data_IF_698946628173
#
_entry.id   IF_698946628173
#
_cell.length_a   1.000
_cell.length_b   1.000
_cell.length_c   1.000
_cell.angle_alpha   90.00
_cell.angle_beta   90.00
_cell.angle_gamma   90.00
#
_symmetry.space_group_name_H-M   'P 1'
#
loop_
_entity.id
_entity.type
_entity.pdbx_description
1 polymer ?
#
# COMPACT_ATOMS: atom_id res chain seq x y z
N UNK A 1 -6.16 7.48 -30.10
CA UNK A 1 -6.18 8.40 -28.72
C UNK A 1 -7.16 8.68 -28.36
N UNK A 2 -8.05 7.52 -27.34
CA UNK A 2 -9.22 8.22 -27.05
C UNK A 2 -9.04 9.25 -25.81
N UNK A 3 -9.27 10.09 -25.77
CA UNK A 3 -9.50 11.20 -24.71
C UNK A 3 -10.90 10.91 -23.48
N UNK A 4 -10.50 10.42 -22.95
CA UNK A 4 -11.31 10.29 -21.93
C UNK A 4 -12.12 11.87 -21.37
N UNK A 5 -12.79 11.88 -21.80
CA UNK A 5 -13.77 13.25 -20.87
C UNK A 5 -14.95 12.73 -20.24
N UNK A 6 -14.72 12.20 -19.29
CA UNK A 6 -16.35 12.17 -18.50
C UNK A 6 -17.12 13.67 -18.14
N UNK A 7 -18.01 13.94 -18.13
CA UNK A 7 -19.24 14.72 -17.61
C UNK A 7 -19.56 14.43 -16.36
N UNK A 8 -18.65 13.74 -15.56
CA UNK A 8 -18.76 13.48 -13.91
C UNK A 8 -17.64 13.71 -13.42
N UNK A 9 -17.59 15.43 -12.95
CA UNK A 9 -16.39 15.65 -11.57
C UNK A 9 -15.02 15.16 -11.59
N UNK A 10 -14.59 14.14 -12.20
CA UNK A 10 -13.00 13.51 -11.98
C UNK A 10 -12.36 14.30 -13.26
N UNK A 11 -12.26 15.45 -13.44
CA UNK A 11 -11.11 16.44 -14.88
C UNK A 11 -9.30 16.04 -14.89
N UNK A 12 -9.22 15.12 -14.81
CA UNK A 12 -7.83 15.03 -15.43
C UNK A 12 -8.27 13.35 -16.78
N UNK A 13 -7.38 13.75 -17.76
CA UNK A 13 -7.43 12.55 -19.19
C UNK A 13 -6.32 11.58 -18.53
N UNK A 14 -6.86 10.39 -18.78
CA UNK A 14 -6.25 9.68 -18.52
C UNK A 14 -5.54 9.18 -20.32
N UNK A 15 -4.43 9.63 -20.96
CA UNK A 15 -3.90 9.24 -22.13
C UNK A 15 -3.35 7.65 -21.88
N UNK A 16 -4.51 6.70 -22.23
CA UNK A 16 -3.85 5.45 -22.27
C UNK A 16 -4.09 4.79 -23.67
N UNK A 17 -2.70 4.51 -23.93
CA UNK A 17 -2.55 3.83 -25.18
C UNK A 17 -2.21 2.14 -25.12
N UNK A 18 -3.24 1.47 -25.15
CA UNK A 18 -3.26 0.03 -24.85
C UNK A 18 -2.52 -0.47 -26.23
N UNK A 19 -1.26 -1.24 -25.60
CA UNK A 19 -0.53 -2.03 -27.09
C UNK A 19 -1.04 -2.85 -26.79
N UNK A 20 -1.18 -3.90 -28.10
CA UNK A 20 -1.96 -5.39 -28.13
C UNK A 20 -1.47 -5.85 -27.15
N UNK A 21 -0.92 -5.86 -25.65
CA UNK A 21 -0.67 -6.39 -24.89
C UNK A 21 -1.21 -6.46 -23.36
N UNK A 22 -0.93 -7.37 -22.48
CA UNK A 22 -2.03 -7.19 -21.61
C UNK A 22 -1.56 -6.00 -20.85
N UNK A 23 -2.23 -5.22 -20.47
CA UNK A 23 -1.93 -3.71 -19.12
C UNK A 23 -2.72 -4.50 -17.81
N UNK A 24 -1.86 -3.80 -16.86
CA UNK A 24 -2.37 -4.03 -15.72
C UNK A 24 -2.80 -2.38 -15.32
N UNK A 25 -4.01 -1.94 -15.03
CA UNK A 25 -4.33 -0.34 -14.23
C UNK A 25 -4.27 -0.24 -12.93
N UNK A 26 -4.10 0.73 -12.63
CA UNK A 26 -4.57 1.18 -11.59
C UNK A 26 -5.39 2.21 -10.54
N UNK A 27 -5.94 2.23 -10.45
CA UNK A 27 -7.48 2.68 -9.85
C UNK A 27 -6.40 4.04 -8.64
N UNK A 28 -6.03 5.14 -9.18
CA UNK A 28 -4.65 5.83 -7.99
C UNK A 28 -5.97 6.86 -7.32
N UNK A 29 -6.42 6.65 -6.57
CA UNK A 29 -7.57 7.52 -5.65
C UNK A 29 -6.71 8.20 -4.57
N UNK A 30 -5.40 8.60 -5.29
CA UNK A 30 -4.23 9.22 -4.22
C UNK A 30 -3.61 10.58 -5.18
N UNK A 31 -3.40 11.21 -4.65
CA UNK A 31 -1.86 12.15 -5.25
C UNK A 31 -0.69 11.66 -5.75
N UNK A 32 -0.34 12.03 -6.77
CA UNK A 32 1.01 11.94 -7.04
C UNK A 32 1.67 12.64 -6.90
N UNK A 33 2.95 12.79 -6.34
CA UNK A 33 3.60 14.08 -5.70
C UNK A 33 4.08 14.00 -3.77
N UNK A 34 5.55 13.97 -3.86
CA UNK A 34 5.71 14.07 -2.28
C UNK A 34 6.30 12.93 -1.46
N UNK A 35 6.50 12.12 -2.45
CA UNK A 35 6.77 10.57 -2.14
C UNK A 35 8.33 10.83 -3.05
N UNK A 36 8.98 9.39 -2.62
CA UNK A 36 10.46 9.24 -2.79
C UNK A 36 9.98 8.61 -4.38
N UNK A 37 10.67 9.00 -5.82
CA UNK A 37 10.54 8.73 -7.17
C UNK A 37 9.10 9.51 -8.06
N UNK A 38 8.76 10.55 -7.46
CA UNK A 38 7.75 11.15 -8.38
C UNK A 38 8.01 12.43 -8.54
N UNK A 39 7.94 12.47 -10.25
CA UNK A 39 8.62 13.74 -10.67
C UNK A 39 7.59 14.63 -11.35
N UNK A 40 6.36 13.88 -11.26
CA UNK A 40 5.07 15.11 -11.64
C UNK A 40 4.11 15.16 -9.98
N UNK A 41 3.04 15.94 -9.58
CA UNK A 41 2.63 16.45 -8.79
C UNK A 41 0.90 16.49 -9.44
N UNK A 42 0.17 15.49 -9.61
CA UNK A 42 -0.98 15.22 -9.88
C UNK A 42 -2.00 15.25 -8.77
N UNK A 43 -2.53 16.12 -7.80
CA UNK A 43 -3.40 15.96 -6.70
C UNK A 43 -4.68 15.33 -6.75
N UNK A 44 -5.34 15.29 -5.79
CA UNK A 44 -6.49 14.95 -5.57
C UNK A 44 -7.84 15.42 -6.62
N UNK A 45 -8.84 15.64 -7.26
CA UNK A 45 -9.80 16.35 -7.59
C UNK A 45 -10.11 17.73 -7.37
N UNK A 46 -9.82 18.63 -7.92
CA UNK A 46 -10.02 20.08 -7.40
C UNK A 46 -11.49 20.21 -6.49
N UNK A 47 -12.41 19.72 -6.54
CA UNK A 47 -13.37 19.56 -6.16
C UNK A 47 -13.22 19.10 -4.46
N UNK A 48 -12.71 17.96 -4.03
CA UNK A 48 -12.34 17.31 -3.36
C UNK A 48 -11.83 18.83 -2.03
N UNK A 49 -10.60 19.31 -2.85
CA UNK A 49 -9.91 20.39 -2.09
C UNK A 49 -10.41 21.47 -1.95
N UNK A 50 -11.80 21.31 -2.43
CA UNK A 50 -12.96 22.80 -2.12
C UNK A 50 -13.87 22.19 -0.92
N UNK A 51 -13.86 20.92 -0.70
CA UNK A 51 -14.88 20.71 0.30
C UNK A 51 -13.75 20.59 1.85
N UNK A 52 -12.48 20.08 1.31
CA UNK A 52 -11.08 19.99 2.97
C UNK A 52 -11.07 21.30 3.05
N UNK A 53 -11.27 22.24 2.14
CA UNK A 53 -11.44 23.54 2.84
C UNK A 53 -12.14 24.05 3.90
N UNK A 54 -13.38 23.97 3.61
CA UNK A 54 -14.41 23.70 4.89
C UNK A 54 -14.83 22.80 5.89
N UNK A 55 -13.89 21.60 5.23
CA UNK A 55 -14.13 20.32 6.50
C UNK A 55 -12.69 19.68 6.20
N UNK A 56 -11.88 19.77 7.20
CA UNK A 56 -10.64 19.38 6.85
C UNK A 56 -10.08 17.63 7.12
N UNK A 57 -11.35 17.70 7.86
CA UNK A 57 -11.38 15.92 8.37
C UNK A 57 -11.98 15.08 7.67
N UNK A 58 -12.29 15.30 6.27
CA UNK A 58 -12.28 14.48 5.01
C UNK A 58 -10.67 13.81 5.02
N UNK A 59 -9.81 14.43 5.60
CA UNK A 59 -8.13 14.11 5.25
C UNK A 59 -7.58 13.16 6.59
N UNK A 60 -6.91 12.42 6.47
CA UNK A 60 -6.07 11.94 7.60
C UNK A 60 -5.11 12.55 8.41
N UNK A 61 -5.21 12.68 9.67
CA UNK A 61 -4.48 13.94 11.01
C UNK A 61 -3.75 13.24 11.70
N UNK A 62 -2.92 13.70 11.60
CA UNK A 62 -1.73 13.44 12.99
C UNK A 62 -2.62 14.12 14.36
N UNK A 63 -2.02 14.03 15.44
CA UNK A 63 -2.10 14.58 16.92
C UNK A 63 -1.59 16.01 16.92
N UNK A 64 -0.98 16.42 16.03
CA UNK A 64 -1.00 17.96 16.30
C UNK A 64 -1.87 18.74 15.16
N UNK A 65 -2.66 17.88 14.78
CA UNK A 65 -3.68 18.36 13.74
C UNK A 65 -3.28 18.53 12.34
N UNK A 66 -2.11 18.35 11.90
CA UNK A 66 -1.54 18.36 10.43
C UNK A 66 -2.49 17.76 9.87
N UNK A 67 -3.20 17.93 8.36
CA UNK A 67 -3.87 17.17 7.41
C UNK A 67 -2.95 16.98 6.46
N UNK A 68 -2.69 15.34 6.45
CA UNK A 68 -2.45 14.48 5.39
C UNK A 68 -3.46 14.89 3.37
N UNK A 69 -3.50 15.51 2.83
CA UNK A 69 -4.18 15.91 1.60
C UNK A 69 -4.14 14.95 0.54
N UNK A 70 -2.89 13.60 0.51
CA UNK A 70 -2.89 13.10 -0.30
C UNK A 70 -4.03 11.50 -0.67
N UNK A 71 -4.72 11.40 0.15
CA UNK A 71 -5.56 10.92 -0.15
C UNK A 71 -6.83 10.89 0.83
N UNK A 72 -8.55 10.57 0.95
CA UNK A 72 -9.24 10.71 1.76
C UNK A 72 -8.94 9.95 3.22
N UNK A 73 -9.41 10.33 4.01
CA UNK A 73 -9.81 9.64 5.70
C UNK A 73 -10.95 8.59 5.47
N UNK A 74 -10.34 7.16 5.64
CA UNK A 74 -11.25 5.72 5.96
C UNK A 74 -12.33 6.56 7.26
N UNK A 75 -12.18 7.42 7.84
CA UNK A 75 -12.95 7.81 8.93
C UNK A 75 -14.05 8.27 8.10
N UNK A 76 -14.20 8.89 6.28
CA UNK A 76 -15.42 9.35 5.70
C UNK A 76 -16.25 8.08 4.51
N UNK A 77 -15.52 7.10 4.88
CA UNK A 77 -16.08 5.97 4.20
C UNK A 77 -17.60 5.97 3.56
N UNK A 78 -18.25 5.96 4.89
CA UNK A 78 -19.32 5.98 5.14
C UNK A 78 -20.52 7.10 5.28
N UNK A 79 -19.68 8.35 6.23
CA UNK A 79 -20.46 9.48 5.98
C UNK A 79 -20.97 10.64 4.28
N UNK A 80 -21.82 11.19 4.46
CA UNK A 80 -22.18 11.86 2.93
C UNK A 80 -21.51 13.53 3.26
N UNK A 81 -20.07 13.53 3.53
CA UNK A 81 -19.93 14.78 3.30
C UNK A 81 -18.89 15.11 1.86
N UNK A 82 -19.10 14.26 1.05
CA UNK A 82 -18.60 14.47 -0.66
C UNK A 82 -19.77 15.03 -1.48
N UNK A 83 -20.61 16.50 -1.32
CA UNK A 83 -21.62 16.90 -1.56
C UNK A 83 -22.62 15.85 -1.79
N UNK A 84 -22.64 14.99 -0.62
CA UNK A 84 -23.72 14.75 -0.47
C UNK A 84 -23.63 12.62 -0.87
N UNK A 85 -22.21 12.59 -1.15
CA UNK A 85 -22.16 11.16 -1.95
C UNK A 85 -21.11 10.99 -0.51
N UNK A 86 -20.83 9.36 -0.22
CA UNK A 86 -19.96 8.81 0.71
C UNK A 86 -18.58 8.78 -0.09
N UNK A 87 -17.38 8.58 0.69
CA UNK A 87 -16.11 8.25 -0.19
C UNK A 87 -15.93 6.85 -0.91
N UNK A 88 -16.57 5.71 -0.73
CA UNK A 88 -16.54 4.64 -1.22
C UNK A 88 -18.24 4.86 -2.30
N UNK A 89 -18.68 5.48 -2.28
CA UNK A 89 -19.74 5.56 -3.14
C UNK A 89 -18.75 6.75 -4.42
N UNK A 90 -17.91 7.60 -4.05
CA UNK A 90 -16.90 7.85 -5.18
C UNK A 90 -16.23 7.51 -5.93
N UNK A 91 -15.39 6.24 -4.93
CA UNK A 91 -14.91 5.49 -5.51
C UNK A 91 -15.66 4.31 -6.52
N UNK A 92 -16.89 3.60 -5.75
CA UNK A 92 -17.53 3.11 -7.09
C UNK A 92 -17.90 3.41 -8.25
N UNK A 93 -18.72 4.65 -8.03
CA UNK A 93 -19.11 5.47 -9.59
C UNK A 93 -17.73 5.72 -10.28
N UNK A 94 -16.56 6.03 -9.41
CA UNK A 94 -15.17 6.08 -10.89
C UNK A 94 -14.87 4.44 -11.33
N UNK A 95 -14.98 3.50 -10.78
CA UNK A 95 -14.87 2.07 -11.13
C UNK A 95 -15.55 1.59 -12.10
N UNK A 96 -16.83 2.20 -11.92
CA UNK A 96 -17.71 1.41 -12.84
C UNK A 96 -17.92 1.98 -14.24
N UNK A 97 -17.53 4.10 -14.41
CA UNK A 97 -16.89 4.63 -15.18
C UNK A 97 -16.21 4.02 -15.88
N UNK A 98 -15.24 3.71 -15.22
CA UNK A 98 -13.61 3.32 -16.03
C UNK A 98 -14.81 2.16 -16.72
N UNK A 99 -14.84 0.97 -15.72
CA UNK A 99 -15.68 -0.36 -16.61
C UNK A 99 -16.12 -0.11 -17.80
N UNK A 100 -16.92 0.74 -17.62
CA UNK A 100 -18.12 1.20 -19.16
C UNK A 100 -17.63 1.46 -20.30
N UNK A 101 -16.32 2.67 -19.75
CA UNK A 101 -15.82 3.58 -21.15
C UNK A 101 -14.79 2.24 -21.71
N UNK A 102 -14.17 1.44 -20.77
CA UNK A 102 -13.36 1.02 -21.75
C UNK A 102 -13.48 -0.88 -21.28
N UNK A 103 -14.56 -0.78 -21.97
CA UNK A 103 -15.54 -2.09 -21.53
C UNK A 103 -14.91 -3.16 -22.70
N UNK A 104 -14.53 -2.70 -23.96
CA UNK A 104 -14.23 -3.55 -25.15
C UNK A 104 -12.36 -4.03 -24.75
N UNK A 105 -11.95 -2.99 -24.27
CA UNK A 105 -10.48 -3.85 -23.48
C UNK A 105 -10.62 -4.47 -22.17
N UNK A 106 -11.40 -4.76 -21.74
CA UNK A 106 -11.55 -6.05 -20.66
C UNK A 106 -12.14 -7.39 -21.31
N UNK A 107 -13.14 -7.21 -22.63
CA UNK A 107 -13.69 -7.99 -23.44
C UNK A 107 -12.71 -8.77 -23.92
N UNK A 108 -11.78 -7.92 -24.48
CA UNK A 108 -10.68 -8.27 -25.71
C UNK A 108 -9.25 -8.76 -24.59
N UNK A 109 -9.79 -8.67 -23.08
CA UNK A 109 -8.52 -9.21 -22.51
C UNK A 109 -7.43 -8.19 -22.26
N UNK A 110 -7.10 -6.86 -22.86
CA UNK A 110 -6.23 -6.47 -22.86
C UNK A 110 -6.01 -5.63 -21.47
N UNK A 111 -7.48 -5.15 -20.48
CA UNK A 111 -6.88 -5.13 -19.05
C UNK A 111 -6.90 -6.44 -18.12
N UNK A 112 -5.95 -7.17 -18.08
CA UNK A 112 -6.01 -8.38 -17.09
C UNK A 112 -5.97 -8.06 -15.42
N UNK A 113 -5.73 -6.72 -15.46
CA UNK A 113 -6.07 -6.72 -13.80
C UNK A 113 -6.12 -5.18 -13.60
N UNK A 114 -6.97 -5.29 -12.40
CA UNK A 114 -7.12 -3.52 -11.64
C UNK A 114 -6.86 -3.68 -10.62
N UNK A 115 -5.23 -3.08 -10.35
CA UNK A 115 -4.72 -2.64 -8.65
C UNK A 115 -5.88 -1.48 -8.35
N UNK A 116 -5.93 -1.79 -7.43
CA UNK A 116 -7.60 -0.68 -6.51
C UNK A 116 -6.44 0.06 -5.21
N UNK A 117 -6.32 1.51 -5.32
CA UNK A 117 -5.94 1.74 -4.42
C UNK A 117 -6.41 2.33 -3.64
N UNK A 118 -5.98 1.98 -2.31
CA UNK A 118 -6.64 1.96 -0.76
C UNK A 118 -5.97 2.83 0.14
N UNK A 119 -5.02 4.02 0.07
CA UNK A 119 -4.63 4.72 0.72
C UNK A 119 -3.11 5.92 0.03
N UNK A 120 -2.41 6.27 0.57
CA UNK A 120 -1.43 7.44 -0.21
C UNK A 120 -0.63 5.81 -0.76
N UNK A 121 0.13 6.81 -1.38
CA UNK A 121 0.86 6.26 -2.83
C UNK A 121 -0.26 4.59 -3.37
N UNK A 122 -1.38 4.40 -3.44
CA UNK A 122 -2.10 3.67 -3.58
C UNK A 122 -2.49 2.08 -2.72
N UNK A 123 -1.42 2.19 -1.51
CA UNK A 123 -1.54 1.27 -0.94
C UNK A 123 -1.96 1.16 0.43
N UNK A 124 -2.44 -0.17 0.91
CA UNK A 124 -3.64 -0.21 2.15
C UNK A 124 -2.67 0.05 3.10
N UNK A 125 -2.57 1.11 3.62
CA UNK A 125 -1.83 1.88 5.06
C UNK A 125 -2.31 3.34 5.50
N UNK A 126 -2.05 3.53 7.01
CA UNK A 126 -2.14 4.91 7.15
C UNK A 126 -0.89 6.02 6.53
N UNK A 127 -1.16 7.06 6.27
CA UNK A 127 0.31 7.82 5.73
C UNK A 127 0.91 8.06 6.90
N UNK A 128 1.64 7.31 7.47
CA UNK A 128 2.74 7.48 9.02
C UNK A 128 3.65 8.11 8.78
N UNK A 129 4.52 7.79 7.88
CA UNK A 129 6.25 8.43 7.71
C UNK A 129 5.66 9.46 6.34
N UNK A 130 5.13 10.56 6.43
CA UNK A 130 5.32 11.86 5.68
C UNK A 130 6.33 12.65 5.93
N UNK A 131 7.46 12.37 4.83
CA UNK A 131 8.46 13.67 4.75
C UNK A 131 8.14 14.55 4.72
N UNK A 132 7.30 15.69 4.46
CA UNK A 132 6.80 16.65 4.05
C UNK A 132 6.87 17.15 5.91
N UNK A 133 5.81 16.38 6.83
CA UNK A 133 5.77 16.62 7.91
C UNK A 133 7.15 16.32 9.37
N UNK A 134 8.30 16.14 8.60
CA UNK A 134 9.61 15.87 9.34
C UNK A 134 9.73 14.43 9.57
N UNK A 135 9.11 13.68 9.03
CA UNK A 135 9.51 12.14 9.06
C UNK A 135 11.02 11.74 8.47
N UNK A 136 11.46 11.16 9.16
CA UNK A 136 12.99 10.68 8.17
C UNK A 136 13.37 9.22 8.75
N UNK A 137 13.94 8.87 7.68
CA UNK A 137 13.76 7.23 8.05
C UNK A 137 15.13 7.10 8.92
N UNK A 138 14.94 6.17 9.92
CA UNK A 138 14.12 5.14 10.37
C UNK A 138 13.19 5.40 11.29
N UNK A 139 12.55 6.75 10.91
CA UNK A 139 11.66 7.32 12.32
C UNK A 139 10.66 5.97 12.51
N UNK A 140 9.75 6.34 13.64
CA UNK A 140 8.56 5.35 13.70
C UNK A 140 7.34 5.90 13.37
N UNK A 141 7.25 6.70 12.37
CA UNK A 141 6.07 7.68 12.27
C UNK A 141 4.82 7.60 13.42
N UNK A 142 3.46 8.57 12.70
CA UNK A 142 2.46 8.73 13.91
C UNK A 142 1.50 8.02 13.68
N UNK A 143 0.58 8.03 14.68
CA UNK A 143 -0.69 7.96 14.59
C UNK A 143 -1.42 8.73 13.27
N UNK A 144 -2.40 8.56 12.12
CA UNK A 144 -3.08 8.95 11.54
C UNK A 144 -4.85 9.06 11.75
N UNK A 145 -4.92 8.80 12.91
CA UNK A 145 -6.20 8.78 13.23
C UNK A 145 -7.07 10.19 14.07
N UNK A 146 -6.39 11.38 14.19
CA UNK A 146 -7.26 12.65 14.79
C UNK A 146 -8.46 13.44 14.18
N UNK A 147 -9.05 12.91 12.83
CA UNK A 147 -9.74 13.41 12.40
C UNK A 147 -11.04 13.30 13.06
N UNK A 148 -11.72 13.79 13.36
CA UNK A 148 -13.06 14.21 13.80
C UNK A 148 -13.90 12.66 13.72
N UNK A 149 -13.68 12.17 12.55
CA UNK A 149 -15.03 11.26 12.40
C UNK A 149 -14.48 9.65 12.81
N UNK A 150 -12.83 9.62 12.31
CA UNK A 150 -12.43 8.27 12.91
C UNK A 150 -11.82 8.51 14.61
N UNK A 151 -12.02 9.85 15.23
CA UNK A 151 -12.34 9.86 17.05
C UNK A 151 -13.65 9.39 17.24
N UNK A 152 -14.65 9.62 16.68
CA UNK A 152 -16.07 9.49 17.09
C UNK A 152 -15.95 7.61 16.91
N UNK A 153 -15.83 7.18 15.87
CA UNK A 153 -15.21 5.93 15.78
C UNK A 153 -15.02 5.34 16.75
N UNK A 154 -13.58 5.68 17.12
CA UNK A 154 -12.40 5.43 18.82
C UNK A 154 -13.81 5.77 19.79
N UNK A 155 -14.28 6.52 20.25
CA UNK A 155 -15.26 6.89 21.04
C UNK A 155 -15.99 5.74 21.20
N UNK A 156 -17.11 5.64 20.35
CA UNK A 156 -17.77 4.35 20.05
C UNK A 156 -17.22 3.09 20.51
N UNK A 157 -16.13 2.89 20.56
CA UNK A 157 -15.71 1.60 20.29
C UNK A 157 -14.91 1.47 21.49
N UNK A 158 -14.37 2.37 22.29
CA UNK A 158 -14.07 2.64 23.69
C UNK A 158 -15.58 2.47 24.96
N UNK A 159 -16.54 2.76 24.32
CA UNK A 159 -18.28 3.23 24.75
C UNK A 159 -18.74 1.43 25.14
N UNK A 160 -18.44 0.95 23.47
CA UNK A 160 -18.61 -0.31 23.56
C UNK A 160 -17.92 -1.55 24.44
N UNK A 161 -16.67 -1.00 24.97
CA UNK A 161 -15.75 -1.80 25.65
C UNK A 161 -15.83 -1.81 27.06
N UNK A 162 -16.73 -0.45 27.54
CA UNK A 162 -17.16 0.10 28.61
C UNK A 162 -15.69 0.77 29.47
N UNK A 163 -15.32 1.33 28.65
CA UNK A 163 -13.62 2.08 28.71
C UNK A 163 -13.79 3.56 28.14
N UNK A 164 -14.61 4.63 28.50
CA UNK A 164 -14.31 5.68 28.11
C UNK A 164 -13.52 6.47 27.89
N UNK A 165 -13.13 6.10 28.79
CA UNK A 165 -11.80 6.90 29.26
C UNK A 165 -10.34 6.25 27.84
N UNK A 166 -10.46 5.64 27.42
CA UNK A 166 -9.74 5.12 26.34
C UNK A 166 -10.21 5.67 24.73
N UNK A 167 -10.85 6.77 25.00
CA UNK A 167 -11.45 7.10 23.36
C UNK A 167 -10.58 8.22 22.80
N UNK A 168 -9.61 8.23 22.62
CA UNK A 168 -8.05 8.76 22.22
C UNK A 168 -7.15 8.40 22.08
N UNK A 169 -6.34 8.77 21.23
CA UNK A 169 -4.99 8.32 21.13
C UNK A 169 -3.82 8.06 22.52
N UNK A 170 -2.80 7.36 21.97
CA UNK A 170 -2.03 7.33 22.74
C UNK A 170 -1.16 8.45 22.98
N UNK A 171 -0.77 9.11 24.15
CA UNK A 171 -0.27 10.21 24.55
C UNK A 171 1.26 10.09 24.32
N UNK A 172 1.89 9.00 24.99
CA UNK A 172 2.94 8.96 24.43
C UNK A 172 4.29 7.94 23.78
N UNK A 173 3.28 8.11 22.35
CA UNK A 173 3.89 7.77 21.46
C UNK A 173 5.04 8.50 20.99
N UNK A 174 5.87 9.44 21.04
CA UNK A 174 6.80 10.31 20.67
C UNK A 174 6.12 10.56 19.02
N UNK A 175 7.27 10.71 18.11
CA UNK A 175 6.92 11.83 17.29
C UNK A 175 7.49 11.35 16.05
N UNK A 176 7.28 11.72 14.60
CA UNK A 176 7.75 11.11 13.37
C UNK A 176 8.83 10.54 13.55
N UNK A 177 9.80 10.89 13.95
CA UNK A 177 11.30 10.37 13.58
C UNK A 177 12.18 10.05 15.24
N UNK A 178 10.84 9.99 15.77
CA UNK A 178 11.88 9.23 17.59
C UNK A 178 12.12 7.61 17.11
N UNK A 179 12.82 7.19 17.70
CA UNK A 179 13.07 5.95 18.34
C UNK A 179 11.76 5.11 18.86
N UNK A 180 11.99 3.68 19.10
CA UNK A 180 10.93 2.72 19.95
C UNK A 180 11.26 2.83 21.25
N UNK A 181 12.94 2.74 21.85
CA UNK A 181 12.90 2.93 23.21
C UNK A 181 12.98 3.84 23.67
N UNK A 182 12.55 5.22 22.68
CA UNK A 182 12.77 6.74 23.19
C UNK A 182 10.73 7.05 23.84
N UNK A 183 10.54 6.15 23.25
CA UNK A 183 8.95 6.31 23.69
C UNK A 183 8.34 5.64 24.51
N UNK A 184 7.38 6.11 25.51
CA UNK A 184 6.82 5.06 26.68
C UNK A 184 6.06 4.42 25.76
N UNK A 185 5.19 4.07 24.66
CA UNK A 185 4.21 3.47 24.03
C UNK A 185 4.83 2.26 23.53
N UNK A 186 6.02 2.42 22.66
CA UNK A 186 6.74 1.47 21.76
C UNK A 186 7.97 0.93 22.24
N UNK A 187 8.42 1.20 23.83
CA UNK A 187 9.50 0.41 24.25
C UNK A 187 9.48 -0.79 24.35
N UNK A 188 10.51 -1.47 24.76
CA UNK A 188 9.79 -2.89 25.13
C UNK A 188 9.17 -2.67 26.72
N UNK A 189 8.51 -3.83 26.56
CA UNK A 189 7.67 -3.68 27.85
C UNK A 189 6.27 -2.36 28.29
N UNK A 190 6.29 -1.48 26.60
CA UNK A 190 5.57 -0.40 26.48
C UNK A 190 3.71 -0.59 26.43
N UNK A 191 3.42 0.85 26.43
CA UNK A 191 1.99 0.70 26.50
C UNK A 191 1.31 0.01 25.64
N UNK A 192 1.87 -0.41 24.12
CA UNK A 192 1.43 -0.83 23.20
C UNK A 192 0.82 -2.39 23.73
N UNK A 193 1.51 -3.06 24.74
CA UNK A 193 0.99 -4.44 24.99
C UNK A 193 0.27 -3.98 25.63
N UNK A 194 0.29 -3.31 26.61
CA UNK A 194 -0.82 -3.31 27.37
C UNK A 194 -2.34 -3.17 27.00
N UNK A 195 -3.27 -3.27 28.40
CA UNK A 195 -4.89 -3.24 27.87
C UNK A 195 -5.34 -2.16 26.73
N UNK A 196 -4.92 -0.92 27.30
CA UNK A 196 -5.22 0.23 26.38
C UNK A 196 -4.47 0.32 24.72
N UNK A 197 -3.33 -0.19 25.22
CA UNK A 197 -2.06 -0.78 23.82
C UNK A 197 -3.24 -1.85 22.65
N UNK A 198 -3.35 -2.53 23.54
CA UNK A 198 -3.69 -3.87 22.44
C UNK A 198 -5.30 -3.51 22.14
N UNK A 199 -6.13 -2.49 22.71
CA UNK A 199 -7.34 -2.00 22.37
C UNK A 199 -7.46 -1.29 21.12
N UNK A 200 -6.54 -0.22 21.32
CA UNK A 200 -6.49 1.20 20.27
C UNK A 200 -5.99 0.53 19.07
N UNK A 201 -4.80 -0.43 19.22
CA UNK A 201 -3.85 -1.08 17.90
C UNK A 201 -5.08 -1.95 17.17
N UNK A 202 -5.64 -2.64 17.91
CA UNK A 202 -7.06 -3.57 17.78
C UNK A 202 -7.87 -2.64 16.70
N UNK A 203 -8.84 -1.89 17.46
CA UNK A 203 -9.12 -0.45 16.92
C UNK A 203 -8.60 0.24 15.70
N UNK A 204 -7.50 0.66 15.09
CA UNK A 204 -6.92 1.21 14.36
C UNK A 204 -6.73 0.17 13.28
N UNK A 205 -6.15 -1.10 13.40
CA UNK A 205 -5.71 -2.03 12.38
C UNK A 205 -7.00 -2.17 11.65
N UNK A 206 -8.01 -2.90 12.37
CA UNK A 206 -9.40 -3.16 12.28
C UNK A 206 -10.35 -2.53 11.09
N UNK A 207 -9.74 -1.09 11.42
CA UNK A 207 -10.45 0.24 10.82
C UNK A 207 -9.75 0.33 9.34
N UNK A 208 -8.64 -0.04 9.16
CA UNK A 208 -7.33 -0.37 7.97
C UNK A 208 -8.49 -1.83 6.79
N UNK A 209 -8.48 -2.73 7.87
CA UNK A 209 -9.30 -3.95 7.27
C UNK A 209 -10.78 -3.64 7.04
N UNK A 210 -10.94 -3.15 7.10
CA UNK A 210 -12.68 -2.59 7.33
C UNK A 210 -12.66 -1.62 5.77
N UNK A 211 -11.73 -0.56 5.99
CA UNK A 211 -11.48 0.02 4.67
C UNK A 211 -11.72 -0.66 3.22
N UNK A 212 -10.40 -1.48 3.22
CA UNK A 212 -10.49 -2.76 2.28
C UNK A 212 -11.09 -3.61 2.25
N UNK A 213 -12.13 -4.33 2.90
CA UNK A 213 -13.01 -5.01 2.39
C UNK A 213 -14.01 -4.53 2.15
N UNK A 214 -14.25 -3.17 2.41
CA UNK A 214 -15.70 -2.29 2.05
C UNK A 214 -15.35 -2.06 0.15
N UNK A 215 -14.42 -1.71 -0.04
CA UNK A 215 -13.75 -0.79 -1.17
C UNK A 215 -13.15 -2.11 -2.23
N UNK A 216 -12.72 -3.16 -2.01
CA UNK A 216 -12.58 -4.08 -2.21
C UNK A 216 -13.58 -4.71 -2.93
N UNK A 217 -14.82 -5.19 -2.54
CA UNK A 217 -16.60 -5.66 -2.19
C UNK A 217 -17.02 -4.97 -3.31
N UNK A 218 -16.45 -3.32 -3.42
CA UNK A 218 -17.30 -2.08 -4.50
C UNK A 218 -16.41 -2.79 -5.58
N UNK A 219 -15.07 -2.87 -5.77
CA UNK A 219 -14.16 -2.88 -7.06
C UNK A 219 -14.52 -4.71 -7.67
N UNK A 220 -15.03 -5.35 -6.60
CA UNK A 220 -15.53 -6.58 -7.15
C UNK A 220 -16.54 -6.40 -7.68
N UNK A 221 -17.67 -6.03 -7.25
CA UNK A 221 -19.05 -5.41 -8.36
C UNK A 221 -18.40 -4.53 -9.61
N UNK A 222 -17.76 -3.86 -9.56
CA UNK A 222 -17.52 -3.16 -10.91
C UNK A 222 -16.74 -3.44 -11.94
N UNK A 223 -16.24 -4.65 -11.58
CA UNK A 223 -15.32 -4.91 -12.10
C UNK A 223 -14.99 -7.02 -12.72
N UNK A 224 -16.90 -7.09 -12.45
CA UNK A 224 -16.54 -8.25 -12.72
C UNK A 224 -16.09 -9.52 -13.75
N UNK A 225 -15.91 -10.43 -13.73
CA UNK A 225 -14.69 -11.28 -14.54
C UNK A 225 -13.49 -10.88 -14.73
N UNK A 226 -13.22 -9.79 -13.96
CA UNK A 226 -11.54 -9.32 -13.90
C UNK A 226 -10.71 -9.47 -12.57
N UNK A 227 -9.33 -9.80 -12.94
CA UNK A 227 -8.72 -9.85 -11.23
C UNK A 227 -8.57 -8.00 -11.19
N UNK A 228 -8.62 -8.36 -9.83
CA UNK A 228 -8.49 -6.71 -8.67
C UNK A 228 -7.28 -6.96 -8.05
N UNK A 229 -6.12 -6.53 -7.51
CA UNK A 229 -5.25 -6.57 -6.85
C UNK A 229 -5.85 -5.05 -5.89
N UNK A 230 -4.70 -5.38 -4.63
CA UNK A 230 -4.73 -4.32 -3.35
C UNK A 230 -2.95 -4.75 -3.38
N UNK A 231 -2.42 -3.25 -2.83
CA UNK A 231 -0.66 -3.15 -2.59
C UNK A 231 -0.34 -2.64 -1.37
N UNK A 232 0.60 -3.87 -1.00
CA UNK A 232 0.79 -3.47 0.30
C UNK A 232 2.33 -2.69 0.69
N UNK A 233 2.71 -2.09 1.38
CA UNK A 233 4.34 -1.47 1.55
C UNK A 233 5.14 -2.31 2.42
N UNK A 234 6.22 -2.34 2.06
CA UNK A 234 7.04 -3.28 2.59
C UNK A 234 8.10 -1.59 3.96
N UNK A 235 7.71 -2.57 5.08
CA UNK A 235 7.65 -1.67 5.79
C UNK A 235 8.77 -2.44 6.80
N UNK A 236 9.97 -2.57 6.52
CA UNK A 236 11.10 -2.99 6.68
C UNK A 236 11.57 -2.64 8.55
N UNK A 237 11.49 -1.21 8.37
CA UNK A 237 12.39 -0.86 10.00
C UNK A 237 11.78 -1.05 11.33
N UNK A 238 12.39 -1.07 12.14
CA UNK A 238 11.92 -1.82 13.58
C UNK A 238 11.86 -2.99 13.80
N UNK A 239 11.76 -3.74 12.49
CA UNK A 239 11.05 -4.87 12.18
C UNK A 239 11.58 -6.18 13.97
N UNK A 240 12.90 -5.92 13.93
CA UNK A 240 13.59 -6.43 14.95
C UNK A 240 13.35 -5.98 16.20
N UNK A 241 12.94 -5.24 16.39
CA UNK A 241 12.14 -4.90 18.23
C UNK A 241 10.71 -5.63 18.41
N UNK A 242 10.54 -5.49 19.34
CA UNK A 242 9.04 -6.52 20.19
C UNK A 242 7.94 -5.54 19.10
N UNK A 243 8.04 -4.10 19.39
CA UNK A 243 6.85 -3.70 19.11
C UNK A 243 6.18 -3.80 17.71
N UNK A 244 7.50 -3.77 17.06
CA UNK A 244 7.40 -3.10 15.32
C UNK A 244 6.81 -1.70 15.08
N UNK A 245 7.70 -0.74 15.70
CA UNK A 245 5.98 1.10 15.91
C UNK A 245 6.19 0.99 14.71
N UNK A 246 7.16 1.02 13.57
CA UNK A 246 6.72 1.31 12.24
C UNK A 246 5.57 1.02 11.57
N UNK A 247 5.46 -0.69 11.94
CA UNK A 247 4.65 -1.40 11.17
C UNK A 247 3.02 -0.87 12.00
N UNK A 248 3.38 -0.85 13.30
CA UNK A 248 1.61 -0.72 14.38
C UNK A 248 1.22 1.28 13.75
N UNK A 249 2.22 2.10 13.35
CA UNK A 249 1.21 3.37 13.40
C UNK A 249 1.21 3.85 11.59
N UNK A 250 1.63 2.73 10.66
CA UNK A 250 0.77 2.58 9.25
C UNK A 250 0.23 1.14 9.73
N UNK A 251 -0.69 0.97 10.47
CA UNK A 251 -2.25 0.54 10.58
C UNK A 251 -1.64 -1.69 10.56
N UNK A 252 -0.15 -1.70 10.61
CA UNK A 252 -0.21 -3.10 10.18
C UNK A 252 -0.08 -3.73 11.85
N UNK A 253 -0.74 -4.07 12.89
CA UNK A 253 -1.08 -4.80 13.85
C UNK A 253 0.18 -5.85 14.27
N UNK A 254 1.03 -6.25 14.13
CA UNK A 254 2.21 -6.97 13.93
C UNK A 254 3.16 -6.90 14.96
N UNK A 255 3.04 -6.95 15.80
CA UNK A 255 3.99 -6.93 16.99
C UNK A 255 4.53 -8.74 17.19
N UNK A 256 5.97 -8.48 17.49
CA UNK A 256 6.58 -9.64 17.48
C UNK A 256 5.62 -10.88 18.25
N UNK A 257 5.11 -10.77 18.90
CA UNK A 257 4.03 -11.58 19.04
C UNK A 257 2.63 -12.63 18.43
N UNK A 258 2.51 -11.09 17.42
CA UNK A 258 0.95 -11.61 16.75
C UNK A 258 1.52 -11.20 15.14
N UNK A 259 0.82 -11.97 14.54
CA UNK A 259 0.93 -11.78 12.97
C UNK A 259 0.14 -11.09 12.54
N UNK A 260 -0.09 -10.13 12.04
CA UNK A 260 -0.55 -9.04 11.44
C UNK A 260 -1.20 -8.85 10.14
N UNK A 261 -0.43 -9.71 9.51
CA UNK A 261 -0.81 -10.40 7.76
C UNK A 261 -2.09 -11.30 8.00
N UNK A 262 -2.05 -12.18 8.69
CA UNK A 262 -2.93 -13.14 8.09
C UNK A 262 -4.47 -12.01 8.45
N UNK A 263 -5.00 -11.55 9.12
CA UNK A 263 -6.31 -10.80 8.86
C UNK A 263 -6.19 -10.05 7.30
N UNK A 264 -5.60 -9.04 7.03
CA UNK A 264 -5.39 -8.83 5.47
C UNK A 264 -5.38 -10.00 4.73
N UNK A 265 -4.63 -10.84 4.46
CA UNK A 265 -4.73 -11.83 3.68
C UNK A 265 -5.99 -12.88 3.42
N UNK A 266 -6.90 -12.81 4.77
CA UNK A 266 -8.31 -13.35 5.10
C UNK A 266 -9.06 -12.58 4.27
N UNK A 267 -9.11 -11.17 4.47
CA UNK A 267 -9.48 -9.94 3.88
C UNK A 267 -9.59 -9.98 2.24
N UNK A 268 -8.54 -10.16 1.70
CA UNK A 268 -8.25 -9.93 0.40
C UNK A 268 -8.41 -12.12 -0.37
N UNK A 269 -9.04 -12.68 0.29
CA UNK A 269 -9.42 -14.06 0.07
C UNK A 269 -10.98 -13.89 0.01
N UNK A 270 -11.24 -13.06 0.89
CA UNK A 270 -12.51 -12.98 1.02
C UNK A 270 -12.89 -12.42 -1.18
N UNK A 271 -12.54 -10.87 -1.14
CA UNK A 271 -12.78 -10.61 -2.36
C UNK A 271 -12.07 -11.71 -3.93
N UNK A 272 -11.69 -12.17 -3.76
CA UNK A 272 -10.36 -12.83 -4.59
C UNK A 272 -9.40 -11.64 -5.38
N UNK A 273 -9.08 -11.02 -4.31
CA UNK A 273 -8.19 -10.04 -5.04
C UNK A 273 -6.62 -10.01 -4.57
N UNK A 274 -6.00 -10.23 -5.82
CA UNK A 274 -4.35 -10.43 -5.66
C UNK A 274 -3.70 -9.73 -4.57
N UNK A 275 -2.82 -10.09 -4.09
CA UNK A 275 -1.82 -9.15 -2.95
C UNK A 275 -0.94 -8.75 -4.17
N UNK A 276 -0.27 -7.61 -4.49
CA UNK A 276 0.56 -6.74 -4.97
C UNK A 276 1.44 -6.81 -3.68
N UNK A 277 3.31 -6.94 -3.14
CA UNK A 277 4.06 -6.87 -2.79
C UNK A 277 5.23 -7.02 -3.05
N UNK A 278 5.65 -5.39 -2.75
CA UNK A 278 7.43 -5.40 -3.39
C UNK A 278 8.41 -5.85 -2.83
N UNK A 279 9.16 -7.24 -3.20
CA UNK A 279 9.82 -8.17 -2.56
C UNK A 279 11.28 -7.88 -2.88
N UNK A 280 11.82 -7.16 -3.62
CA UNK A 280 12.68 -8.05 -5.09
C UNK A 280 14.57 -7.56 -4.24
N UNK A 281 13.94 -6.00 -3.94
CA UNK A 281 15.80 -5.41 -3.79
C UNK A 281 15.87 -4.94 -2.23
N UNK A 282 15.21 -5.70 -1.12
CA UNK A 282 15.70 -4.89 0.06
C UNK A 282 17.04 -5.71 0.55
N UNK A 283 17.73 -6.55 -0.43
CA UNK A 283 18.85 -7.51 0.31
C UNK A 283 19.90 -6.48 -0.53
N UNK A 284 19.62 -5.85 -1.37
CA UNK A 284 20.69 -4.75 -1.47
C UNK A 284 20.79 -3.33 -0.23
N UNK A 285 19.84 -3.56 0.36
CA UNK A 285 20.21 -2.52 1.77
C UNK A 285 21.21 -3.35 2.82
N UNK A 286 21.08 -4.16 3.19
CA UNK A 286 21.95 -5.74 3.95
C UNK A 286 23.32 -4.71 4.02
N UNK A 287 24.28 -4.14 3.02
CA UNK A 287 25.20 -3.59 2.91
C UNK A 287 25.70 -1.63 3.61
N UNK A 288 24.13 -1.17 3.85
CA UNK A 288 24.18 -0.14 4.33
C UNK A 288 24.07 -0.06 5.99
N UNK A 289 25.32 0.54 6.72
CA UNK A 289 24.95 0.65 7.92
C UNK A 289 24.21 1.19 8.60
N UNK A 290 23.06 2.16 7.97
CA UNK A 290 21.68 2.73 8.43
C UNK A 290 21.12 1.76 8.30
N UNK A 291 21.14 0.27 8.20
CA UNK A 291 20.21 -0.85 8.95
C UNK A 291 19.98 -1.08 10.27
N UNK A 292 21.55 -0.75 10.43
CA UNK A 292 21.93 -1.69 11.96
C UNK A 292 21.18 -0.53 12.79
N UNK A 293 21.40 0.66 12.48
CA UNK A 293 20.45 1.61 13.72
C UNK A 293 18.68 1.73 13.22
N UNK A 294 18.30 1.12 12.28
CA UNK A 294 17.01 0.81 11.91
C UNK A 294 16.06 -0.23 12.31
N UNK A 295 17.02 -0.99 13.00
CA UNK A 295 16.76 -2.69 13.57
C UNK A 295 16.18 -3.27 12.25
N UNK A 296 16.01 -3.40 11.17
CA UNK A 296 14.96 -3.67 10.25
C UNK A 296 15.43 -4.83 9.80
N UNK A 297 14.53 -5.69 9.54
CA UNK A 297 14.56 -7.22 8.92
C UNK A 297 13.60 -7.14 7.32
N UNK A 298 14.01 -6.66 6.46
CA UNK A 298 13.31 -6.68 5.32
C UNK A 298 13.20 -8.20 4.73
N UNK A 299 13.58 -9.17 5.30
CA UNK A 299 13.48 -11.01 4.72
C UNK A 299 12.70 -11.70 5.29
N UNK A 300 12.63 -11.01 6.52
CA UNK A 300 11.74 -11.99 7.49
C UNK A 300 10.35 -11.27 7.19
N UNK A 301 10.28 -9.65 6.86
CA UNK A 301 8.95 -9.62 6.17
C UNK A 301 8.39 -9.78 5.50
N UNK A 302 9.28 -10.16 3.93
CA UNK A 302 8.65 -10.67 2.85
C UNK A 302 8.42 -11.95 3.32
N UNK A 303 9.14 -12.72 3.90
CA UNK A 303 8.89 -14.10 4.65
C UNK A 303 7.41 -14.20 5.13
N UNK A 304 7.26 -13.25 5.81
CA UNK A 304 6.25 -13.71 6.83
C UNK A 304 4.51 -13.07 5.87
N UNK A 305 4.68 -11.66 4.96
CA UNK A 305 3.49 -11.53 4.26
C UNK A 305 3.09 -12.41 3.16
N UNK A 306 4.58 -13.10 2.83
CA UNK A 306 3.91 -14.32 1.43
C UNK A 306 3.41 -15.44 2.32
N UNK A 307 3.77 -16.20 2.92
CA UNK A 307 3.43 -17.12 4.00
C UNK A 307 1.98 -16.60 4.14
N UNK A 308 1.56 -15.52 4.92
CA UNK A 308 0.51 -15.29 5.01
C UNK A 308 -0.74 -15.33 4.15
N UNK A 309 -0.36 -15.10 3.07
CA UNK A 309 -0.80 -14.91 1.50
C UNK A 309 -1.00 -16.16 0.66
N UNK A 310 -0.10 -17.27 0.89
CA UNK A 310 -0.08 -18.63 0.29
C UNK A 310 -0.74 -19.64 0.70
N UNK A 311 -0.54 -19.15 2.43
CA UNK A 311 -1.35 -20.29 3.47
C UNK A 311 -2.90 -19.65 2.85
N UNK A 312 -3.17 -18.31 2.74
CA UNK A 312 -4.96 -17.94 2.75
C UNK A 312 -4.76 -18.31 1.32
N UNK A 313 -4.55 -19.02 0.56
CA UNK A 313 -4.59 -18.98 -1.30
C UNK A 313 -4.68 -18.14 -2.03
N UNK A 314 -4.06 -16.33 -1.66
CA UNK A 314 -4.28 -15.57 -2.83
C UNK A 314 -3.00 -15.60 -3.58
N UNK A 315 -3.10 -14.99 -4.79
CA UNK A 315 -2.72 -14.73 -5.85
C UNK A 315 -1.43 -13.79 -5.27
N UNK A 316 -0.46 -13.59 -5.29
CA UNK A 316 0.87 -13.09 -5.37
C UNK A 316 1.20 -12.21 -6.41
N UNK A 317 1.50 -10.69 -6.58
CA UNK A 317 1.73 -10.51 -7.73
C UNK A 317 3.34 -9.24 -7.47
N UNK A 318 4.21 -8.92 -8.04
CA UNK A 318 4.92 -8.49 -7.23
C UNK A 318 5.20 -6.90 -8.68
N UNK A 319 6.46 -5.89 -7.85
CA UNK A 319 7.36 -5.16 -8.68
C UNK A 319 8.58 -4.79 -7.53
N UNK A 320 9.28 -3.88 -8.51
CA UNK A 320 10.55 -3.57 -7.82
C UNK A 320 10.46 -2.50 -6.97
N UNK A 321 10.93 -2.54 -5.62
CA UNK A 321 10.71 -0.79 -4.95
C UNK A 321 12.13 0.00 -5.00
N UNK A 322 13.06 -0.07 -6.10
CA UNK A 322 13.94 0.54 -6.59
C UNK A 322 14.39 0.33 -7.85
N UNK A 323 15.51 1.22 -8.45
CA UNK A 323 15.62 0.83 -9.88
C UNK A 323 16.69 -0.02 -10.38
N UNK A 324 16.40 -1.27 -10.75
CA UNK A 324 17.85 -2.27 -10.87
C UNK A 324 18.09 -2.10 -12.87
N UNK A 325 19.24 -2.23 -13.06
CA UNK A 325 19.46 -2.25 -14.68
C UNK A 325 20.56 -3.14 -15.12
N UNK A 326 21.18 -4.07 -13.79
CA UNK A 326 22.17 -4.63 -13.87
C UNK A 326 21.78 -6.34 -13.57
N UNK A 327 22.64 -7.33 -14.26
CA UNK A 327 22.35 -8.70 -13.86
C UNK A 327 22.50 -9.15 -12.53
N UNK A 328 22.52 -8.69 -11.62
CA UNK A 328 22.65 -8.69 -10.23
C UNK A 328 21.25 -8.27 -9.48
N UNK A 329 20.62 -7.44 -9.83
CA UNK A 329 19.71 -7.57 -9.37
C UNK A 329 18.07 -8.04 -9.98
N UNK A 330 18.42 -8.39 -11.17
CA UNK A 330 17.52 -9.26 -12.31
C UNK A 330 17.62 -10.37 -11.51
N UNK A 331 18.92 -10.97 -11.39
CA UNK A 331 18.72 -12.47 -10.78
C UNK A 331 17.97 -12.48 -8.92
N UNK A 332 18.44 -11.63 -8.32
CA UNK A 332 17.77 -11.40 -7.28
C UNK A 332 16.01 -11.13 -7.07
N UNK A 333 15.17 -10.47 -8.45
CA UNK A 333 14.20 -10.40 -8.78
C UNK A 333 13.98 -11.90 -8.96
N UNK A 334 14.27 -12.68 -9.87
CA UNK A 334 14.40 -13.69 -10.17
C UNK A 334 14.31 -15.25 -8.95
N UNK A 335 15.06 -14.94 -8.24
CA UNK A 335 15.04 -15.95 -7.01
C UNK A 335 14.07 -15.79 -6.27
N UNK A 336 13.54 -14.41 -5.90
CA UNK A 336 12.32 -14.31 -5.12
C UNK A 336 11.00 -14.56 -5.71
N UNK A 337 10.67 -14.24 -7.39
CA UNK A 337 9.38 -14.46 -8.25
C UNK A 337 9.39 -16.18 -8.33
N UNK A 338 10.58 -16.64 -8.74
CA UNK A 338 10.39 -17.69 -9.05
C UNK A 338 11.48 -18.46 -8.61
N UNK A 339 10.67 -18.82 -6.96
CA UNK A 339 11.92 -19.55 -5.97
C UNK A 339 12.14 -21.42 -6.58
N UNK A 340 13.15 -21.55 -6.80
CA UNK A 340 13.44 -22.78 -7.53
C UNK A 340 13.00 -24.41 -6.95
N UNK A 341 13.35 -24.04 -5.37
CA UNK A 341 13.46 -24.72 -4.41
C UNK A 341 11.92 -24.68 -3.44
N UNK A 342 10.94 -23.94 -4.14
CA UNK A 342 10.15 -24.07 -3.05
C UNK A 342 8.93 -25.25 -3.00
N UNK A 343 8.60 -26.09 -2.00
CA UNK A 343 8.31 -27.18 -1.51
C UNK A 343 7.23 -27.62 -1.64
N UNK A 344 6.49 -26.25 -1.81
CA UNK A 344 4.97 -26.05 -1.86
C UNK A 344 4.81 -25.56 -3.63
N UNK A 345 5.93 -25.71 -4.09
CA UNK A 345 5.79 -24.47 -5.97
C UNK A 345 5.76 -23.53 -6.10
N UNK A 346 5.32 -23.00 -4.82
CA UNK A 346 4.95 -21.49 -4.77
C UNK A 346 5.64 -20.37 -5.60
N UNK A 347 5.19 -18.90 -6.58
CA UNK A 347 5.55 -18.58 -6.76
C UNK A 347 4.30 -17.42 -7.53
N UNK A 348 5.08 -15.87 -7.82
CA UNK A 348 4.64 -15.15 -8.33
C UNK A 348 3.91 -15.52 -9.36
N UNK A 349 2.54 -14.63 -9.58
CA UNK A 349 1.47 -15.02 -10.67
C UNK A 349 2.37 -13.49 -12.22
N UNK A 350 2.50 -12.92 -11.36
CA UNK A 350 2.82 -11.55 -12.12
C UNK A 350 4.45 -10.33 -11.84
N UNK A 351 4.70 -9.81 -12.49
CA UNK A 351 6.09 -9.12 -12.04
C UNK A 351 5.65 -7.98 -12.94
N UNK A 352 5.56 -6.61 -12.60
CA UNK A 352 5.76 -5.69 -12.77
C UNK A 352 6.30 -4.50 -12.73
N UNK A 353 7.69 -4.34 -13.92
CA UNK A 353 9.08 -3.59 -13.88
C UNK A 353 8.88 -2.35 -13.38
N UNK A 354 9.01 -1.48 -12.36
CA UNK A 354 8.87 0.12 -12.18
C UNK A 354 10.30 0.98 -12.69
N UNK A 355 10.60 1.42 -13.38
CA UNK A 355 9.87 2.19 -14.29
C UNK A 355 10.58 2.28 -15.60
N UNK A 356 9.74 2.18 -16.83
CA UNK A 356 9.94 2.47 -17.97
C UNK A 356 10.28 3.90 -17.88
N UNK A 357 11.90 4.08 -18.06
CA UNK A 357 12.68 5.36 -18.28
C UNK A 357 13.39 5.37 -19.60
N UNK A 358 13.96 6.78 -20.28
CA UNK A 358 15.19 6.64 -21.48
C UNK A 358 16.22 6.09 -20.77
N UNK A 359 16.93 5.64 -19.39
CA UNK A 359 18.13 4.76 -19.22
C UNK A 359 17.34 3.56 -18.79
N UNK A 360 16.59 3.27 -18.70
CA UNK A 360 16.50 1.28 -18.98
C UNK A 360 16.11 1.11 -20.90
N UNK A 361 15.95 2.28 -21.66
CA UNK A 361 15.99 2.08 -22.85
C UNK A 361 17.38 1.91 -23.17
N UNK A 362 18.38 2.61 -22.63
CA UNK A 362 19.72 2.41 -23.04
C UNK A 362 20.35 0.98 -23.74
N UNK A 363 21.03 1.01 -24.68
CA UNK A 363 21.43 -0.30 -25.21
C UNK A 363 21.51 -1.28 -24.54
N UNK A 364 22.62 -1.29 -23.64
CA UNK A 364 23.03 -2.17 -22.41
C UNK A 364 22.16 -2.56 -21.74
N UNK A 365 21.48 -1.10 -21.04
CA UNK A 365 20.38 -1.99 -19.87
C UNK A 365 19.40 -2.54 -20.38
N UNK A 366 18.50 -2.42 -21.39
CA UNK A 366 17.96 -3.10 -22.69
C UNK A 366 18.28 -4.41 -23.13
N UNK A 367 19.05 -4.60 -23.48
CA UNK A 367 19.86 -5.96 -23.50
C UNK A 367 19.59 -6.51 -22.24
N UNK A 368 20.32 -6.23 -20.89
CA UNK A 368 20.42 -7.14 -19.82
C UNK A 368 18.54 -7.34 -19.20
N UNK A 369 17.72 -6.18 -19.75
CA UNK A 369 16.48 -6.55 -19.15
C UNK A 369 15.83 -7.58 -20.34
N UNK A 370 16.10 -7.49 -21.40
CA UNK A 370 15.42 -8.48 -22.39
C UNK A 370 15.94 -10.18 -22.11
N UNK A 371 17.51 -10.16 -20.85
CA UNK A 371 17.51 -11.46 -21.23
C UNK A 371 16.64 -11.55 -19.02
N UNK A 372 16.34 -10.78 -18.86
CA UNK A 372 15.79 -10.94 -17.76
C UNK A 372 14.21 -11.48 -18.01
N UNK A 373 13.49 -10.83 -18.89
CA UNK A 373 12.33 -10.90 -19.53
C UNK A 373 12.33 -12.70 -19.93
N UNK A 374 13.01 -12.56 -20.36
CA UNK A 374 13.42 -13.98 -20.93
C UNK A 374 13.29 -15.35 -20.17
N UNK A 375 14.33 -14.79 -19.50
CA UNK A 375 14.53 -15.64 -17.64
C UNK A 375 12.73 -15.95 -17.26
N UNK A 376 12.46 -14.66 -16.83
CA UNK A 376 10.80 -14.64 -16.83
C UNK A 376 9.75 -15.26 -17.37
N UNK A 377 10.10 -15.67 -19.12
CA UNK A 377 9.22 -16.41 -19.57
C UNK A 377 9.90 -18.26 -19.43
N UNK A 378 11.38 -18.25 -18.64
CA UNK A 378 11.65 -19.81 -18.32
C UNK A 378 12.55 -20.53 -19.74
N UNK A 379 12.89 -18.82 -20.63
CA UNK A 379 13.78 -19.33 -21.31
C UNK A 379 15.28 -19.69 -21.48
N UNK A 380 15.87 -20.63 -21.83
CA UNK A 380 17.49 -20.52 -21.63
C UNK A 380 17.96 -19.15 -22.25
N UNK A 381 19.06 -18.40 -21.08
CA UNK A 381 19.79 -17.62 -21.72
C UNK A 381 21.12 -17.76 -22.20
N UNK A 382 21.45 -18.29 -23.22
CA UNK A 382 22.88 -18.13 -23.75
C UNK A 382 24.16 -16.79 -23.20
N UNK A 383 24.35 -16.88 -22.02
CA UNK A 383 25.84 -15.86 -21.61
C UNK A 383 27.03 -15.83 -22.48
N UNK A 384 27.00 -14.96 -23.33
CA UNK A 384 28.39 -14.88 -24.14
C UNK A 384 29.64 -14.00 -23.26
N UNK A 385 30.08 -15.00 -23.02
CA UNK A 385 31.30 -15.01 -22.26
C UNK A 385 32.22 -13.84 -23.14
N UNK A 386 32.37 -12.51 -22.38
CA UNK A 386 33.51 -11.74 -22.86
C UNK A 386 34.23 -11.81 -22.22
#
# INVERSE_FOLDING_TARGET
>A
MAVWRSNMLLEKAVAMQFVKENTNVVMSFHECGGNVGDDVCIPLPHWVAEIGRSNPDIFFTDREGRRNTECLSWGIDKERVLRGRTAVEVYFDFMRSFRVEFNEFFEDGIISMVEVGLGPCGELRYPSCPVKYGWRYPGIGEFQCYDQYMLKSLRKAAEMRGHSFWARGPDNAGSYSSHPHETGFFCDEGDYDGYYGRFFLNWYSQLLINHGDLVLSLAKLAFEGSCIAAKLPGIHWWYKTSSHAAELTAGFYNPCNRDGYIAIAAMLHKHGAALNFACAELQFLEQLEDLQEALANPQGLVWQVLNAAWEACITVVSENAFVCHDRVGYNKILENVKPVNDPDGRHFSSFTYLRLTPLLMERQNFMEFERFVKRMHGEAVLYLQV
#
